data_IF_816148551405
#
_entry.id   IF_816148551405
#
_cell.length_a   1.000
_cell.length_b   1.000
_cell.length_c   1.000
_cell.angle_alpha   90.00
_cell.angle_beta   90.00
_cell.angle_gamma   90.00
#
_symmetry.space_group_name_H-M   'P 1'
#
loop_
_entity.id
_entity.type
_entity.pdbx_description
1 polymer ?
#
# COMPACT_ATOMS: atom_id res chain seq x y z
N UNK A 1 0.60 11.44 -20.25
CA UNK A 1 2.16 11.90 -21.56
C UNK A 1 3.42 11.65 -20.78
N UNK A 2 3.49 11.85 -19.51
CA UNK A 2 4.80 12.51 -18.88
C UNK A 2 5.52 11.61 -17.66
N UNK A 3 4.95 10.29 -17.37
CA UNK A 3 5.20 9.81 -16.75
C UNK A 3 6.03 7.78 -16.55
N UNK A 4 6.80 8.41 -18.34
CA UNK A 4 7.43 7.23 -18.40
C UNK A 4 9.18 7.77 -18.26
N UNK A 5 9.90 8.77 -17.48
CA UNK A 5 10.89 9.18 -17.36
C UNK A 5 11.17 8.49 -15.79
N UNK A 6 11.11 6.83 -15.54
CA UNK A 6 11.61 6.54 -14.32
C UNK A 6 11.69 5.16 -14.91
N UNK A 7 12.67 4.33 -15.70
CA UNK A 7 13.02 3.69 -15.35
C UNK A 7 14.77 3.65 -16.61
N UNK A 8 15.55 3.17 -16.30
CA UNK A 8 16.87 2.77 -16.53
C UNK A 8 18.26 3.31 -16.11
N UNK A 9 18.96 2.72 -14.65
CA UNK A 9 20.33 1.99 -15.48
C UNK A 9 20.36 0.56 -14.45
N UNK A 10 20.65 -0.69 -14.57
CA UNK A 10 21.02 -1.63 -13.99
C UNK A 10 22.22 -2.10 -14.69
N UNK A 11 23.05 -1.60 -13.57
CA UNK A 11 24.32 -2.68 -13.56
C UNK A 11 25.16 -2.53 -12.38
N UNK A 12 25.59 -2.83 -11.54
CA UNK A 12 26.80 -3.15 -10.65
C UNK A 12 27.21 -2.17 -10.19
N UNK A 13 27.50 -1.92 -8.75
CA UNK A 13 28.98 -1.99 -7.83
C UNK A 13 28.94 -1.69 -6.40
N UNK A 14 29.56 -2.53 -5.62
CA UNK A 14 30.36 -1.90 -4.26
C UNK A 14 29.09 -2.50 -3.41
N UNK A 15 28.89 -3.56 -3.00
CA UNK A 15 28.49 -3.46 -1.23
C UNK A 15 29.07 -2.89 -0.22
N UNK A 16 28.06 -1.93 0.36
CA UNK A 16 28.81 -1.10 1.98
C UNK A 16 29.10 -2.49 3.13
N UNK A 17 30.32 -2.78 3.13
CA UNK A 17 30.31 -3.88 4.00
C UNK A 17 30.31 -2.86 5.62
N UNK A 18 29.23 -3.30 6.06
CA UNK A 18 28.81 -3.56 7.64
C UNK A 18 27.41 -2.92 8.02
N UNK A 19 27.03 -3.91 8.71
CA UNK A 19 25.78 -3.36 9.59
C UNK A 19 24.77 -4.98 9.30
N UNK A 20 24.90 -5.55 10.01
CA UNK A 20 23.29 -6.52 10.31
C UNK A 20 22.92 -7.46 8.86
N UNK A 21 22.39 -8.95 9.11
CA UNK A 21 21.72 -9.39 8.24
C UNK A 21 20.66 -8.94 7.95
N UNK A 22 20.62 -8.95 6.31
CA UNK A 22 19.31 -8.46 5.85
C UNK A 22 18.13 -8.97 6.51
N UNK A 23 16.41 -8.49 6.60
CA UNK A 23 15.73 -8.88 6.66
C UNK A 23 14.92 -9.08 5.81
N UNK A 24 14.66 -10.26 5.70
CA UNK A 24 14.37 -11.39 4.70
C UNK A 24 13.41 -12.42 4.93
N UNK A 25 12.67 -12.21 6.15
CA UNK A 25 11.04 -12.84 6.40
C UNK A 25 10.46 -12.08 7.20
N UNK A 26 8.96 -12.81 7.16
CA UNK A 26 7.71 -11.66 7.38
C UNK A 26 7.78 -11.57 9.37
N UNK A 27 8.31 -12.55 9.88
CA UNK A 27 8.41 -12.88 11.01
C UNK A 27 9.69 -11.54 11.83
N UNK A 28 11.02 -11.93 11.08
CA UNK A 28 11.72 -10.66 10.98
C UNK A 28 11.59 -9.50 11.02
N UNK A 29 10.60 -9.02 10.05
CA UNK A 29 10.20 -8.31 9.39
C UNK A 29 9.37 -7.31 11.03
N UNK A 30 8.65 -8.15 11.43
CA UNK A 30 7.90 -7.58 12.38
C UNK A 30 8.26 -7.75 13.66
N UNK A 31 9.00 -8.46 14.08
CA UNK A 31 10.10 -8.24 15.29
C UNK A 31 10.65 -6.68 15.35
N UNK A 32 11.29 -6.55 13.83
CA UNK A 32 11.85 -5.68 13.76
C UNK A 32 10.95 -3.97 13.46
N UNK A 33 10.00 -4.11 13.68
CA UNK A 33 8.65 -3.11 13.85
C UNK A 33 8.54 -2.97 15.24
N UNK A 34 8.41 -4.47 15.80
CA UNK A 34 8.08 -4.04 17.18
C UNK A 34 9.06 -3.37 18.31
N UNK A 35 10.21 -3.41 17.81
CA UNK A 35 11.64 -3.23 18.24
C UNK A 35 11.52 -2.01 19.02
N UNK A 36 10.74 -0.82 18.09
CA UNK A 36 10.80 0.82 18.87
C UNK A 36 12.26 1.53 17.85
N UNK A 37 13.12 0.47 17.51
CA UNK A 37 14.23 1.30 17.17
C UNK A 37 14.26 1.74 16.07
N UNK A 38 14.64 3.35 15.62
CA UNK A 38 14.63 4.09 14.64
C UNK A 38 16.06 3.61 14.03
N UNK A 39 16.59 2.65 13.74
CA UNK A 39 17.03 1.71 12.51
C UNK A 39 16.28 2.16 11.42
N UNK A 40 17.57 1.43 10.31
CA UNK A 40 17.70 1.40 8.93
C UNK A 40 18.28 -0.13 8.89
N UNK A 41 17.42 -0.87 8.48
CA UNK A 41 17.62 -2.38 7.87
C UNK A 41 17.53 -2.57 6.25
N UNK A 42 18.62 -3.52 6.12
CA UNK A 42 18.41 -3.84 4.72
C UNK A 42 17.31 -4.91 4.61
N UNK A 43 16.24 -4.46 3.65
CA UNK A 43 14.88 -5.69 3.48
C UNK A 43 15.24 -5.96 1.90
N UNK A 44 14.89 -7.24 2.00
CA UNK A 44 15.15 -8.37 0.52
C UNK A 44 14.14 -9.63 0.97
N UNK A 45 13.04 -9.18 1.48
CA UNK A 45 11.51 -10.02 1.44
C UNK A 45 10.57 -10.85 0.31
N UNK A 46 11.02 -12.08 0.26
CA UNK A 46 10.27 -12.92 -0.43
C UNK A 46 8.36 -13.41 -0.02
N UNK A 47 7.50 -13.14 -0.81
CA UNK A 47 6.40 -13.96 -0.40
C UNK A 47 4.96 -13.68 -1.01
N UNK A 48 3.95 -13.71 -0.60
CA UNK A 48 2.64 -13.40 -1.07
C UNK A 48 2.13 -12.69 -0.56
N UNK A 49 1.78 -11.50 -1.43
CA UNK A 49 0.32 -10.43 -1.41
C UNK A 49 -0.82 -11.43 -1.37
N UNK A 50 -1.39 -10.98 0.45
CA UNK A 50 -2.60 -11.27 1.36
C UNK A 50 -3.29 -9.91 1.20
N UNK A 51 -2.95 -8.64 1.11
CA UNK A 51 -3.84 -7.38 0.85
C UNK A 51 -2.73 -6.55 0.64
N UNK A 52 -3.83 -5.60 -0.03
CA UNK A 52 -3.13 -4.45 -1.26
C UNK A 52 -4.17 -3.02 -0.65
N UNK A 53 -3.84 -2.26 0.34
CA UNK A 53 -4.18 -1.06 -0.51
C UNK A 53 -3.08 0.18 -1.21
N UNK A 54 -3.36 -0.06 -2.46
CA UNK A 54 -2.90 0.91 -3.55
C UNK A 54 -3.29 2.63 -3.17
N UNK A 55 -4.24 2.86 -2.33
CA UNK A 55 -4.70 4.54 -2.01
C UNK A 55 -3.64 4.96 -1.18
N UNK A 56 -2.87 4.18 -0.64
CA UNK A 56 -2.42 4.38 0.80
C UNK A 56 -0.57 3.77 0.93
N UNK A 57 -0.26 3.22 -0.78
CA UNK A 57 0.66 2.14 -0.88
C UNK A 57 1.10 1.54 0.84
N UNK A 58 0.03 0.51 0.79
CA UNK A 58 0.38 -0.65 1.99
C UNK A 58 -0.17 -2.00 1.84
N UNK A 59 0.52 -3.21 1.88
CA UNK A 59 0.46 -4.18 1.56
C UNK A 59 0.88 -5.09 2.63
N UNK A 60 0.43 -6.06 2.63
CA UNK A 60 0.23 -7.11 3.28
C UNK A 60 1.78 -8.35 3.06
N UNK A 61 2.51 -8.59 3.11
CA UNK A 61 3.25 -9.88 2.72
C UNK A 61 3.40 -11.38 3.71
N UNK A 62 2.74 -12.66 2.94
CA UNK A 62 2.55 -13.33 3.51
C UNK A 62 3.72 -14.36 3.34
N UNK A 63 4.89 -15.23 3.96
CA UNK A 63 5.54 -16.36 3.87
C UNK A 63 5.32 -17.43 4.67
N UNK A 64 5.82 -18.16 4.89
CA UNK A 64 6.02 -19.41 5.70
C UNK A 64 6.17 -19.15 7.40
N UNK A 65 7.04 -18.28 8.18
CA UNK A 65 7.71 -17.40 8.66
C UNK A 65 6.21 -16.39 9.50
N UNK A 66 5.46 -16.17 8.55
CA UNK A 66 4.58 -15.02 9.09
C UNK A 66 3.78 -13.75 8.14
N UNK A 67 3.09 -13.07 8.39
CA UNK A 67 2.84 -11.73 7.77
C UNK A 67 3.23 -10.82 8.01
N UNK A 68 3.48 -9.40 7.63
CA UNK A 68 4.06 -8.46 7.58
C UNK A 68 3.23 -7.39 6.87
N UNK A 69 3.22 -6.40 7.34
CA UNK A 69 2.02 -5.19 6.75
C UNK A 69 3.64 -4.18 6.39
N UNK A 70 3.53 -3.63 5.35
CA UNK A 70 4.83 -2.63 4.55
C UNK A 70 3.84 -1.50 3.97
N UNK A 71 4.53 -0.30 4.42
CA UNK A 71 4.05 0.93 3.40
C UNK A 71 5.24 1.26 2.43
N UNK A 72 5.06 1.58 0.96
CA UNK A 72 5.71 1.84 0.30
C UNK A 72 6.13 2.87 -0.20
N UNK A 73 7.67 3.37 0.10
CA UNK A 73 7.77 4.86 -0.22
C UNK A 73 7.68 5.21 -1.91
N UNK A 74 6.70 4.58 -3.16
CA UNK A 74 6.52 5.01 -3.76
C UNK A 74 5.16 3.59 -4.38
N UNK A 75 4.26 4.28 -5.17
CA UNK A 75 2.96 3.95 -5.75
C UNK A 75 2.93 2.57 -6.22
N UNK A 76 2.45 2.05 -5.25
CA UNK A 76 1.43 0.26 -5.85
C UNK A 76 0.90 0.06 -7.17
N UNK A 77 1.44 0.21 -8.87
CA UNK A 77 0.73 0.66 -9.79
C UNK A 77 0.49 -1.03 -10.45
N UNK A 78 1.40 -1.74 -9.84
CA UNK A 78 1.62 -3.40 -10.54
C UNK A 78 1.61 -4.34 -9.54
N UNK A 79 0.78 -4.22 -8.51
CA UNK A 79 1.21 -4.91 -7.45
C UNK A 79 -0.86 -5.52 -7.15
N UNK A 80 -1.01 -6.54 -6.87
CA UNK A 80 -2.34 -6.96 -6.36
C UNK A 80 -2.00 -8.54 -5.31
N UNK A 81 -3.15 -8.57 -4.71
CA UNK A 81 -3.65 -9.79 -4.27
C UNK A 81 -3.53 -11.01 -5.32
N UNK A 82 -2.43 -12.22 -4.27
CA UNK A 82 -2.43 -13.29 -5.45
C UNK A 82 -1.15 -12.92 -5.69
N UNK A 83 -0.07 -12.11 -5.92
CA UNK A 83 0.99 -11.84 -6.58
C UNK A 83 2.38 -12.29 -5.29
N UNK A 84 3.01 -13.32 -6.06
CA UNK A 84 4.52 -14.06 -5.64
C UNK A 84 5.04 -12.63 -5.82
N UNK A 85 5.79 -12.20 -4.89
CA UNK A 85 7.13 -10.61 -4.65
C UNK A 85 7.95 -10.78 -4.06
N UNK A 86 9.02 -10.62 -4.59
CA UNK A 86 10.12 -10.17 -4.25
C UNK A 86 10.39 -8.23 -3.95
N UNK A 87 10.27 -8.20 -2.56
CA UNK A 87 10.36 -6.46 -2.38
C UNK A 87 11.63 -6.57 -1.52
N UNK A 88 12.71 -5.23 -2.30
CA UNK A 88 14.08 -5.08 -1.75
C UNK A 88 13.81 -3.54 -2.15
N UNK A 89 14.85 -3.01 -0.47
CA UNK A 89 14.67 -1.85 -0.02
C UNK A 89 15.43 -1.84 1.11
N UNK A 90 15.29 -0.43 2.06
CA UNK A 90 15.43 -0.52 3.68
C UNK A 90 14.12 0.05 4.35
N UNK A 91 14.17 -1.21 5.21
CA UNK A 91 12.95 -0.97 6.23
C UNK A 91 13.55 -0.28 7.16
N UNK A 92 12.15 0.47 7.93
CA UNK A 92 12.80 1.28 9.23
C UNK A 92 11.22 1.29 9.60
N UNK A 93 11.42 0.95 11.39
CA UNK A 93 10.37 0.81 12.00
C UNK A 93 10.06 1.84 12.73
N UNK A 94 8.59 2.59 12.29
CA UNK A 94 8.24 3.77 13.01
C UNK A 94 6.78 3.14 13.78
N UNK A 95 6.45 3.21 15.19
CA UNK A 95 5.26 3.21 15.55
C UNK A 95 4.75 1.98 15.48
N UNK A 96 5.46 0.96 15.11
CA UNK A 96 5.11 -0.77 15.09
C UNK A 96 4.94 -0.39 13.44
N UNK A 97 4.79 0.12 12.52
CA UNK A 97 4.60 0.31 11.25
C UNK A 97 6.06 -0.24 10.23
N UNK A 98 6.29 -1.18 9.70
CA UNK A 98 7.34 -1.01 8.94
C UNK A 98 7.52 -0.73 7.27
N UNK A 99 8.14 0.73 7.17
CA UNK A 99 7.86 1.27 6.14
C UNK A 99 9.13 0.94 5.43
N UNK A 100 9.15 0.41 3.87
CA UNK A 100 9.99 0.38 3.01
C UNK A 100 10.34 1.61 2.31
N UNK A 101 11.56 1.79 2.29
CA UNK A 101 11.90 3.38 1.66
C UNK A 101 13.25 3.05 0.93
N UNK A 102 13.40 4.42 -0.04
CA UNK A 102 14.81 3.88 -0.13
C UNK A 102 16.08 4.96 0.80
N UNK A 103 16.95 4.43 0.56
CA UNK A 103 18.36 4.84 1.95
C UNK A 103 18.95 6.23 2.02
N UNK A 104 18.04 7.56 1.82
CA UNK A 104 19.11 8.74 1.02
C UNK A 104 20.46 8.48 2.25
N UNK A 105 21.53 8.90 1.00
CA UNK A 105 22.94 9.30 1.57
C UNK A 105 22.87 9.90 2.33
N UNK A 106 22.21 11.52 2.28
CA UNK A 106 22.26 12.65 3.53
C UNK A 106 20.65 12.73 3.40
N UNK A 107 20.46 13.71 4.48
CA UNK A 107 19.35 14.02 5.27
C UNK A 107 18.54 13.62 6.22
N UNK A 108 17.90 14.40 6.50
CA UNK A 108 16.53 14.43 7.54
C UNK A 108 14.87 14.55 7.07
N UNK A 109 14.16 14.13 7.94
CA UNK A 109 12.83 14.23 8.07
C UNK A 109 12.19 15.54 8.14
N UNK A 110 12.90 16.27 9.22
CA UNK A 110 12.62 17.80 9.23
C UNK A 110 13.05 18.01 10.50
N UNK A 111 13.25 19.26 11.07
CA UNK A 111 14.06 19.78 12.20
C UNK A 111 14.12 18.58 13.42
N UNK A 112 15.36 18.81 14.34
CA UNK A 112 15.55 19.47 15.74
C UNK A 112 16.57 20.54 15.32
N UNK A 113 17.41 20.79 14.01
CA UNK A 113 18.89 21.69 14.55
C UNK A 113 19.45 22.04 12.70
N UNK A 114 19.04 23.36 12.50
CA UNK A 114 19.57 23.58 10.89
C UNK A 114 21.49 23.36 11.29
N UNK A 115 21.80 21.88 10.54
CA UNK A 115 23.05 21.72 11.13
C UNK A 115 23.39 20.83 9.25
N UNK A 116 24.63 21.34 9.00
CA UNK A 116 24.84 20.88 8.04
C UNK A 116 25.53 19.12 8.41
N UNK A 117 25.09 18.34 7.29
CA UNK A 117 25.32 17.18 7.77
C UNK A 117 26.40 16.19 6.47
N UNK A 118 26.99 15.28 6.49
CA UNK A 118 27.98 14.90 5.84
C UNK A 118 28.15 13.19 5.62
N UNK A 119 28.69 13.08 4.81
CA UNK A 119 28.57 11.98 4.34
C UNK A 119 29.97 11.73 3.26
N UNK A 120 30.33 10.50 3.62
CA UNK A 120 32.03 9.58 2.59
C UNK A 120 31.15 8.26 1.57
N UNK A 121 31.52 8.57 0.28
CA UNK A 121 31.44 7.39 -0.41
C UNK A 121 32.03 7.54 -1.70
N UNK A 122 32.39 5.71 -1.90
CA UNK A 122 33.23 5.83 -3.12
C UNK A 122 32.49 5.99 -4.41
N UNK A 123 32.77 6.62 -5.28
CA UNK A 123 32.60 6.41 -6.70
C UNK A 123 33.14 6.45 -7.59
N UNK A 124 32.91 5.44 -8.70
CA UNK A 124 33.75 5.58 -9.90
C UNK A 124 33.05 6.84 -10.55
N UNK A 125 34.42 6.91 -12.02
CA UNK A 125 34.46 7.45 -12.55
C UNK A 125 33.12 7.73 -13.74
N UNK A 126 31.85 8.51 -13.94
CA UNK A 126 30.98 8.12 -14.86
C UNK A 126 29.97 8.99 -13.82
N UNK A 127 28.89 7.91 -14.72
CA UNK A 127 27.52 8.83 -14.16
C UNK A 127 26.51 8.03 -12.70
N UNK A 128 26.44 8.39 -12.01
CA UNK A 128 25.83 8.48 -10.78
C UNK A 128 24.41 8.98 -10.54
N UNK A 129 23.21 8.18 -10.88
CA UNK A 129 21.58 8.72 -10.35
C UNK A 129 21.54 9.23 -9.00
N UNK A 130 21.11 10.36 -9.30
CA UNK A 130 20.94 11.29 -7.81
C UNK A 130 19.21 11.87 -8.44
N UNK A 131 18.87 11.54 -7.07
CA UNK A 131 18.09 12.92 -6.38
C UNK A 131 17.68 13.56 -5.13
N UNK A 132 17.37 14.69 -5.43
CA UNK A 132 17.24 15.61 -3.84
C UNK A 132 16.10 16.06 -4.04
N UNK A 133 15.43 15.64 -2.65
CA UNK A 133 14.20 16.05 -2.04
C UNK A 133 14.25 17.41 -0.92
N UNK A 134 13.31 17.89 -0.88
CA UNK A 134 13.20 18.94 0.22
C UNK A 134 11.69 19.72 0.37
N UNK A 135 11.22 20.18 1.76
CA UNK A 135 10.39 20.84 1.85
C UNK A 135 10.95 21.50 2.64
N UNK A 136 10.05 23.12 2.57
CA UNK A 136 9.75 24.08 3.27
C UNK A 136 8.45 24.54 4.01
N UNK A 137 8.77 24.96 5.23
CA UNK A 137 7.39 25.47 6.38
C UNK A 137 7.58 27.07 6.61
N UNK A 138 7.65 27.51 5.51
CA UNK A 138 7.93 29.32 5.76
C UNK A 138 8.76 30.06 6.24
N UNK A 139 9.09 31.51 6.28
CA UNK A 139 10.20 31.70 7.01
C UNK A 139 11.82 31.46 5.79
N UNK A 140 12.95 31.54 6.53
CA UNK A 140 14.40 31.24 5.76
C UNK A 140 14.28 30.00 4.87
N UNK A 141 14.75 30.08 3.72
CA UNK A 141 15.09 28.68 2.84
C UNK A 141 16.64 29.33 2.79
N UNK A 142 16.81 27.30 2.98
CA UNK A 142 18.20 27.21 2.43
C UNK A 142 18.44 25.90 2.11
N UNK A 143 18.81 25.21 0.42
CA UNK A 143 18.80 24.43 0.48
C UNK A 143 20.70 24.41 -0.35
N UNK A 144 21.45 23.36 0.05
CA UNK A 144 22.67 23.67 -0.25
C UNK A 144 23.47 22.16 -0.36
N UNK A 145 23.98 21.61 -1.49
CA UNK A 145 24.60 20.37 -1.29
C UNK A 145 26.11 21.12 -1.79
N UNK A 146 27.06 20.74 -1.23
CA UNK A 146 28.53 20.56 -1.39
C UNK A 146 29.03 19.42 -1.34
N UNK A 147 30.17 19.11 -2.70
CA UNK A 147 31.28 17.53 -2.61
C UNK A 147 32.44 18.65 -2.58
N UNK A 148 33.25 17.13 -1.83
CA UNK A 148 34.76 17.14 -2.20
C UNK A 148 35.32 16.19 -2.76
N UNK A 149 36.42 15.89 -3.23
CA UNK A 149 37.03 14.73 -3.69
C UNK A 149 38.30 14.85 -4.62
N UNK A 150 38.79 13.64 -5.07
CA UNK A 150 39.91 13.30 -5.50
C UNK A 150 40.45 14.49 -6.33
N UNK A 151 41.59 15.79 -6.12
CA UNK A 151 41.97 16.86 -7.03
C UNK A 151 40.47 18.27 -7.01
N UNK A 152 39.84 17.98 -5.89
CA UNK A 152 38.45 18.57 -5.88
C UNK A 152 38.72 19.30 -4.51
N UNK A 153 38.42 20.52 -5.13
CA UNK A 153 38.25 21.34 -3.15
C UNK A 153 36.66 21.52 -3.05
N UNK A 154 36.59 21.67 -1.72
CA UNK A 154 34.91 21.29 -1.35
C UNK A 154 34.52 22.76 -1.55
N UNK A 155 33.23 22.67 -2.74
CA UNK A 155 32.45 23.46 -3.60
C UNK A 155 30.91 22.96 -3.99
N UNK A 156 30.21 24.17 -4.35
CA UNK A 156 28.80 23.50 -4.86
C UNK A 156 29.18 22.67 -5.86
N UNK A 157 28.13 21.56 -6.08
CA UNK A 157 28.08 21.09 -7.31
C UNK A 157 27.59 21.44 -8.33
N UNK A 158 28.92 21.86 -9.56
CA UNK A 158 28.85 22.68 -10.55
C UNK A 158 27.87 22.15 -12.05
N UNK A 159 26.88 22.80 -11.78
CA UNK A 159 25.82 22.49 -13.14
C UNK A 159 26.30 21.77 -14.32
N UNK A 160 27.75 21.77 -14.90
CA UNK A 160 28.77 21.17 -15.78
C UNK A 160 28.17 19.20 -15.36
N UNK A 161 28.22 19.21 -13.84
CA UNK A 161 28.28 18.08 -13.31
C UNK A 161 27.06 17.04 -13.47
N UNK A 162 25.65 18.12 -13.86
CA UNK A 162 24.61 17.36 -13.46
C UNK A 162 23.81 16.97 -15.19
N UNK A 163 23.27 16.29 -14.61
CA UNK A 163 22.15 16.15 -15.96
C UNK A 163 21.26 14.68 -16.02
N UNK A 164 19.85 15.34 -16.75
CA UNK A 164 19.17 14.53 -17.01
C UNK A 164 18.90 13.93 -18.10
N UNK A 165 18.11 12.80 -18.09
CA UNK A 165 17.32 11.75 -19.14
C UNK A 165 16.57 12.13 -19.76
N UNK A 166 16.30 12.48 -21.14
CA UNK A 166 15.02 12.60 -22.22
C UNK A 166 14.56 11.45 -22.67
N UNK A 167 13.40 11.50 -22.90
CA UNK A 167 12.51 10.37 -23.22
C UNK A 167 13.05 9.27 -24.56
N UNK A 168 13.64 9.99 -25.15
CA UNK A 168 14.52 9.19 -26.30
C UNK A 168 15.49 8.43 -25.31
N UNK A 169 16.49 8.04 -24.24
CA UNK A 169 17.23 8.17 -23.66
C UNK A 169 18.55 8.96 -23.89
N UNK A 170 18.76 10.00 -24.87
CA UNK A 170 19.87 11.49 -24.38
C UNK A 170 19.65 12.01 -23.26
N UNK A 171 20.66 12.69 -23.01
CA UNK A 171 20.75 13.16 -22.22
C UNK A 171 20.81 14.72 -22.24
N UNK A 172 20.25 15.86 -21.12
CA UNK A 172 20.76 17.53 -21.59
C UNK A 172 21.35 17.58 -19.97
N UNK A 173 21.96 18.84 -20.56
CA UNK A 173 22.78 19.59 -18.84
C UNK A 173 21.37 19.97 -18.17
N UNK A 174 21.53 19.84 -16.46
CA UNK A 174 20.70 20.39 -15.59
C UNK A 174 19.86 18.97 -14.84
N UNK A 175 19.25 19.46 -14.08
CA UNK A 175 18.50 18.25 -13.44
C UNK A 175 16.66 18.83 -13.79
N UNK A 176 16.10 17.40 -14.14
CA UNK A 176 14.75 17.46 -14.42
C UNK A 176 14.11 18.39 -12.40
N UNK A 177 13.42 18.81 -12.49
CA UNK A 177 12.52 19.50 -11.12
C UNK A 177 10.76 19.08 -11.49
N UNK A 178 10.73 18.94 -10.12
CA UNK A 178 8.97 18.89 -9.87
C UNK A 178 8.86 19.89 -8.48
N UNK A 179 7.85 20.83 -8.57
CA UNK A 179 7.39 21.34 -7.37
C UNK A 179 6.20 21.20 -6.99
N UNK A 180 5.63 20.64 -5.62
CA UNK A 180 4.55 20.20 -4.91
C UNK A 180 4.59 21.46 -3.93
N UNK A 181 3.19 21.81 -3.86
CA UNK A 181 2.40 22.54 -3.11
C UNK A 181 1.85 21.64 -1.66
N UNK A 182 1.66 22.14 -0.35
CA UNK A 182 1.60 21.10 0.36
C UNK A 182 2.41 21.99 2.05
N UNK A 183 1.45 21.62 2.97
CA UNK A 183 2.03 22.00 4.37
C UNK A 183 2.44 20.54 5.12
N UNK A 184 4.22 20.01 5.08
CA UNK A 184 4.38 18.69 5.88
C UNK A 184 5.11 18.91 7.09
N UNK A 185 4.79 18.34 8.12
CA UNK A 185 5.67 18.34 9.43
C UNK A 185 6.86 17.62 9.83
N UNK A 186 6.67 16.77 8.09
CA UNK A 186 7.96 15.75 8.30
C UNK A 186 8.00 15.36 6.76
N UNK A 187 8.72 14.80 5.89
CA UNK A 187 9.03 14.46 4.82
C UNK A 187 7.93 14.12 3.75
N UNK A 188 7.52 14.59 2.73
CA UNK A 188 6.21 13.64 2.28
C UNK A 188 6.66 12.46 1.43
N UNK A 189 5.74 11.47 0.96
CA UNK A 189 6.35 10.77 -0.18
C UNK A 189 5.26 11.71 -1.26
N UNK A 190 6.45 12.23 -2.64
CA UNK A 190 6.32 12.87 -2.85
C UNK A 190 5.47 12.22 -4.70
N UNK A 191 5.71 10.75 -4.55
CA UNK A 191 4.55 10.04 -5.42
C UNK A 191 3.29 10.23 -5.29
N UNK A 192 3.06 10.44 -3.89
CA UNK A 192 1.31 10.51 -3.93
C UNK A 192 0.90 11.96 -4.00
N UNK A 193 1.70 13.04 -4.20
CA UNK A 193 1.61 14.60 -4.89
C UNK A 193 1.46 14.81 -6.10
N UNK A 194 0.61 15.79 -6.45
CA UNK A 194 0.80 16.24 -7.86
C UNK A 194 1.57 17.21 -8.08
N UNK A 195 2.59 17.67 -8.87
CA UNK A 195 3.26 18.29 -8.64
C UNK A 195 2.27 19.90 -9.37
N UNK A 196 3.11 20.66 -8.98
CA UNK A 196 2.14 22.22 -9.21
C UNK A 196 2.59 22.60 -10.41
N UNK A 197 4.24 22.44 -10.48
CA UNK A 197 5.21 22.78 -11.74
C UNK A 197 6.06 21.87 -11.57
N UNK A 198 7.17 21.93 -12.85
CA UNK A 198 8.04 21.76 -13.25
C UNK A 198 9.17 21.88 -14.04
N UNK A 199 10.60 21.63 -14.30
CA UNK A 199 11.28 22.19 -15.28
C UNK A 199 12.67 21.18 -15.29
N UNK A 200 13.42 22.30 -15.75
CA UNK A 200 14.90 21.88 -16.09
C UNK A 200 15.68 22.65 -15.23
N UNK A 201 16.42 22.72 -13.91
CA UNK A 201 17.20 23.38 -12.83
C UNK A 201 18.51 22.60 -13.58
N UNK A 202 19.71 24.23 -13.38
CA UNK A 202 20.76 24.00 -13.37
C UNK A 202 21.74 23.63 -11.73
N UNK A 203 21.24 24.28 -10.62
CA UNK A 203 21.79 24.13 -9.61
C UNK A 203 20.27 23.86 -8.36
N UNK A 204 20.98 23.33 -7.51
CA UNK A 204 20.11 23.31 -6.03
C UNK A 204 19.85 24.23 -5.57
N UNK A 205 18.77 25.18 -6.32
CA UNK A 205 18.41 26.59 -5.61
C UNK A 205 16.62 26.15 -4.55
N UNK A 206 16.39 26.48 -3.26
CA UNK A 206 15.07 26.28 -3.21
C UNK A 206 14.43 27.37 -3.48
N UNK A 207 14.51 28.71 -4.26
CA UNK A 207 13.60 29.51 -4.91
C UNK A 207 13.03 28.88 -6.25
N UNK A 208 13.53 27.44 -6.73
CA UNK A 208 13.20 26.74 -8.02
C UNK A 208 11.11 26.91 -7.88
N UNK A 209 10.47 27.14 -9.04
CA UNK A 209 9.61 27.53 -8.97
C UNK A 209 8.76 28.20 -8.45
N UNK A 210 9.29 29.37 -7.62
CA UNK A 210 8.51 30.82 -7.18
C UNK A 210 8.16 30.45 -6.32
N UNK A 211 8.68 29.42 -5.10
CA UNK A 211 7.06 29.72 -3.81
C UNK A 211 8.20 29.97 -3.23
N UNK A 212 7.28 30.60 -1.90
CA UNK A 212 7.30 31.31 -0.23
C UNK A 212 7.16 31.15 0.28
N UNK A 213 7.02 29.37 0.90
CA UNK A 213 6.33 28.69 1.85
C UNK A 213 5.84 27.47 1.04
N UNK A 214 5.38 26.60 2.34
CA UNK A 214 4.38 25.15 2.37
C UNK A 214 4.52 25.29 0.65
N UNK A 215 5.52 24.20 0.17
CA UNK A 215 5.96 23.67 -0.59
C UNK A 215 7.21 22.85 -0.60
N UNK A 216 7.32 21.71 -1.43
CA UNK A 216 8.31 20.61 -1.69
C UNK A 216 9.03 20.94 -3.18
N UNK A 217 10.49 20.16 -3.41
CA UNK A 217 10.95 20.22 -4.57
C UNK A 217 11.75 19.49 -4.46
N UNK A 218 11.09 18.07 -5.71
CA UNK A 218 12.23 17.01 -6.21
C UNK A 218 13.24 17.27 -7.09
N UNK A 219 14.46 17.50 -7.29
CA UNK A 219 15.64 17.44 -8.63
C UNK A 219 15.75 16.11 -8.73
N UNK A 220 15.87 15.54 -9.82
CA UNK A 220 16.41 14.49 -10.47
C UNK A 220 17.18 14.01 -11.40
N UNK A 221 18.35 13.41 -11.91
CA UNK A 221 19.40 13.52 -12.62
C UNK A 221 20.13 12.48 -12.43
N UNK A 222 21.40 12.87 -12.69
CA UNK A 222 22.65 12.12 -12.73
C UNK A 222 23.52 13.11 -12.34
N UNK A 223 25.08 13.01 -11.59
CA UNK A 223 25.72 13.11 -11.27
C UNK A 223 26.95 13.16 -11.94
N UNK A 224 27.75 13.69 -13.00
CA UNK A 224 28.98 12.96 -13.80
C UNK A 224 30.48 13.08 -12.67
N UNK A 225 30.67 12.24 -11.69
CA UNK A 225 32.22 11.81 -11.53
C UNK A 225 33.09 11.93 -12.54
N UNK A 226 34.21 12.52 -12.38
CA UNK A 226 35.02 12.86 -13.18
C UNK A 226 36.59 11.57 -13.21
N UNK A 227 36.30 11.05 -12.08
CA UNK A 227 37.78 10.58 -11.67
C UNK A 227 36.76 9.27 -10.47
N UNK A 228 37.36 8.04 -10.51
CA UNK A 228 37.59 7.36 -9.28
C UNK A 228 37.65 7.75 -8.00
N UNK A 229 37.30 7.82 -6.90
CA UNK A 229 37.81 7.81 -5.51
C UNK A 229 36.82 8.36 -4.98
N UNK A 230 37.19 8.81 -3.19
CA UNK A 230 36.42 9.29 -1.94
C UNK A 230 35.73 10.39 -2.41
N UNK A 231 34.54 10.61 -2.44
CA UNK A 231 33.69 12.01 -2.49
C UNK A 231 32.94 11.90 -1.11
N UNK A 232 33.04 13.20 -0.33
CA UNK A 232 32.51 13.77 0.71
C UNK A 232 31.39 14.83 0.03
N UNK A 233 30.35 14.74 0.65
CA UNK A 233 28.95 15.27 0.47
C UNK A 233 28.90 16.41 1.57
N UNK A 234 28.11 17.40 1.29
CA UNK A 234 27.40 18.16 2.83
C UNK A 234 26.57 18.67 2.11
N UNK A 235 25.18 18.43 3.71
CA UNK A 235 23.97 18.83 2.80
C UNK A 235 23.58 19.69 3.77
N UNK A 236 23.31 21.36 3.91
CA UNK A 236 22.57 21.98 4.66
C UNK A 236 21.27 22.47 3.89
N UNK A 237 19.96 22.23 4.77
CA UNK A 237 18.68 22.18 4.54
C UNK A 237 18.09 23.04 5.61
N UNK A 238 16.67 24.21 5.31
CA UNK A 238 16.08 24.62 6.44
C UNK A 238 15.16 23.57 5.93
N UNK A 239 14.33 22.97 7.03
CA UNK A 239 13.34 21.96 7.54
C UNK A 239 13.69 20.99 7.05
N UNK A 240 13.28 20.28 6.11
CA UNK A 240 13.29 18.76 5.69
C UNK A 240 13.97 18.70 4.12
N UNK A 241 15.41 17.58 3.96
CA UNK A 241 16.22 17.12 2.82
C UNK A 241 16.36 16.19 2.94
N UNK A 242 16.16 15.16 1.78
CA UNK A 242 16.92 13.85 1.81
C UNK A 242 17.73 13.95 -0.13
N UNK A 243 18.65 13.56 0.27
CA UNK A 243 19.99 13.54 -0.85
C UNK A 243 20.14 11.80 -1.20
N UNK A 244 19.84 11.27 -2.24
CA UNK A 244 19.78 10.57 -2.80
C UNK A 244 20.95 10.07 -4.09
N UNK A 245 22.02 9.25 -3.63
CA UNK A 245 23.12 9.05 -4.73
C UNK A 245 23.28 7.59 -5.03
N UNK A 246 22.93 6.92 -6.66
CA UNK A 246 23.13 5.49 -6.76
C UNK A 246 22.02 4.99 -6.22
N UNK A 247 21.02 5.01 -5.44
CA UNK A 247 20.51 4.52 -5.02
C UNK A 247 19.42 3.44 -6.10
N UNK A 248 19.14 2.85 -5.34
CA UNK A 248 18.10 1.89 -5.99
C UNK A 248 17.06 2.26 -5.64
N UNK A 249 15.68 2.24 -6.27
CA UNK A 249 14.31 2.40 -5.46
C UNK A 249 14.13 1.19 -5.10
N UNK A 250 12.62 1.33 -4.16
CA UNK A 250 12.13 0.52 -3.48
C UNK A 250 11.91 -0.62 -4.84
N UNK A 251 12.81 -1.78 -4.76
CA UNK A 251 12.20 -2.80 -6.11
C UNK A 251 10.88 -3.69 -5.57
N UNK A 252 10.00 -3.70 -6.32
CA UNK A 252 9.08 -5.09 -6.34
C UNK A 252 8.66 -5.42 -7.28
N UNK A 253 9.45 -6.79 -7.07
CA UNK A 253 9.44 -7.66 -8.72
C UNK A 253 8.42 -8.80 -8.30
N UNK A 254 7.45 -8.87 -9.03
CA UNK A 254 6.44 -9.52 -9.35
C UNK A 254 7.35 -10.72 -10.00
N UNK A 255 6.43 -12.38 -9.23
CA UNK A 255 7.40 -13.24 -9.74
C UNK A 255 6.29 -14.31 -10.25
N UNK A 256 5.09 -13.61 -10.10
CA UNK A 256 4.04 -14.87 -11.00
C UNK A 256 2.82 -14.05 -10.03
N UNK A 257 1.53 -15.10 -10.68
CA UNK A 257 0.20 -15.27 -9.58
C UNK A 257 0.52 -17.24 -8.72
N UNK A 258 -0.03 -16.84 -7.56
CA UNK A 258 -0.03 -17.70 -7.28
C UNK A 258 -1.21 -17.96 -6.01
N UNK A 259 -1.71 -19.75 -5.90
CA UNK A 259 -2.84 -19.29 -5.20
C UNK A 259 -2.61 -18.87 -3.35
N UNK A 260 -3.51 -18.07 -2.86
CA UNK A 260 -3.08 -17.60 -1.78
C UNK A 260 -3.01 -18.43 -0.75
N UNK A 261 -2.25 -18.15 0.41
CA UNK A 261 -2.27 -18.97 1.53
C UNK A 261 -3.69 -19.50 2.25
N UNK A 262 -3.91 -20.78 2.90
CA UNK A 262 -5.32 -21.09 3.23
C UNK A 262 -5.43 -19.89 4.31
N UNK A 263 -6.90 -19.18 4.13
CA UNK A 263 -6.86 -18.61 5.42
C UNK A 263 -7.25 -19.38 6.59
N UNK A 264 -6.80 -19.31 7.75
CA UNK A 264 -7.22 -19.27 8.80
C UNK A 264 -8.62 -19.45 9.41
N UNK A 265 -9.65 -20.32 9.40
CA UNK A 265 -11.29 -19.82 10.49
C UNK A 265 -10.42 -19.59 11.84
N UNK A 266 -11.50 -18.17 12.15
CA UNK A 266 -11.36 -17.67 13.55
C UNK A 266 -12.56 -17.04 14.08
N UNK A 267 -12.53 -16.98 15.28
CA UNK A 267 -13.95 -16.50 15.96
C UNK A 267 -13.86 -14.91 16.29
N UNK A 268 -14.74 -14.37 16.05
CA UNK A 268 -15.05 -13.02 16.38
C UNK A 268 -14.76 -12.78 18.24
N UNK A 269 -13.58 -11.71 18.34
CA UNK A 269 -13.39 -12.12 20.17
C UNK A 269 -12.46 -13.15 20.22
N UNK A 270 -11.70 -13.80 19.41
CA UNK A 270 -10.76 -14.55 19.76
C UNK A 270 -9.25 -13.61 20.35
N UNK A 271 -9.21 -14.24 21.51
CA UNK A 271 -7.51 -14.19 21.39
C UNK A 271 -6.56 -14.43 20.54
N UNK A 272 -5.30 -13.26 20.52
CA UNK A 272 -4.43 -13.11 19.44
C UNK A 272 -3.11 -13.51 19.70
N UNK A 273 -2.63 -13.80 18.55
CA UNK A 273 -0.48 -14.24 18.83
C UNK A 273 -0.20 -13.31 18.10
N UNK A 274 0.60 -12.00 19.01
CA UNK A 274 1.21 -10.93 17.85
C UNK A 274 2.11 -11.88 16.72
N UNK A 275 1.86 -13.14 17.14
CA UNK A 275 3.11 -14.19 15.72
C UNK A 275 2.32 -14.35 14.69
N UNK A 276 0.86 -14.18 14.83
CA UNK A 276 -0.02 -14.60 13.93
C UNK A 276 -0.58 -13.15 13.31
N UNK A 277 0.01 -11.83 13.51
CA UNK A 277 -0.51 -10.42 12.75
C UNK A 277 -0.57 -10.41 11.40
N UNK A 278 -1.28 -9.66 10.85
CA UNK A 278 -1.68 -9.98 9.07
C UNK A 278 -1.62 -11.10 8.61
N UNK A 279 -1.67 -12.04 9.40
CA UNK A 279 -2.14 -13.34 8.52
C UNK A 279 -3.49 -13.39 8.41
N UNK A 280 -3.90 -14.22 7.02
CA UNK A 280 -4.90 -14.54 6.31
C UNK A 280 -5.56 -15.10 6.66
N UNK A 281 -6.86 -14.70 7.35
CA UNK A 281 -7.86 -14.99 8.25
C UNK A 281 -9.39 -15.08 7.74
N UNK A 282 -10.29 -16.25 8.43
CA UNK A 282 -11.61 -16.14 7.31
C UNK A 282 -12.08 -16.27 9.38
N UNK A 283 -13.55 -15.21 8.64
CA UNK A 283 -14.68 -15.53 10.12
C UNK A 283 -15.67 -14.94 9.73
N UNK A 284 -16.91 -15.49 10.47
CA UNK A 284 -18.28 -15.16 10.40
C UNK A 284 -18.96 -14.45 11.48
N UNK A 285 -19.83 -13.50 10.74
CA UNK A 285 -20.28 -12.73 11.92
C UNK A 285 -21.82 -12.38 11.62
N UNK A 286 -21.97 -11.05 12.36
CA UNK A 286 -23.42 -10.16 11.86
C UNK A 286 -22.98 -8.91 11.73
N UNK A 287 -23.10 -8.01 10.24
CA UNK A 287 -22.59 -6.26 10.06
C UNK A 287 -23.63 -5.76 11.07
N UNK A 288 -23.01 -5.20 11.88
CA UNK A 288 -23.78 -4.35 12.86
C UNK A 288 -23.42 -3.06 12.76
N UNK A 289 -22.72 -2.26 12.20
CA UNK A 289 -22.50 -1.06 11.76
C UNK A 289 -22.51 -1.28 10.01
N UNK A 290 -22.57 -0.08 9.39
CA UNK A 290 -21.66 0.18 7.73
C UNK A 290 -22.02 1.58 7.71
N UNK A 291 -20.68 1.75 7.22
CA UNK A 291 -20.17 3.58 7.04
C UNK A 291 -19.31 3.55 6.03
N UNK A 292 -18.85 4.66 5.39
CA UNK A 292 -17.95 5.16 4.13
C UNK A 292 -17.08 6.53 4.31
N UNK A 293 -16.05 6.54 4.01
CA UNK A 293 -15.61 7.40 3.96
C UNK A 293 -13.45 7.39 3.90
N UNK A 294 -12.74 7.78 3.40
CA UNK A 294 -11.67 8.12 3.45
C UNK A 294 -10.91 6.91 2.62
N UNK A 295 -11.93 6.37 1.49
CA UNK A 295 -11.77 6.00 0.34
C UNK A 295 -11.54 4.09 0.91
N UNK A 296 -12.60 3.87 2.10
CA UNK A 296 -12.40 2.43 2.23
C UNK A 296 -13.88 2.73 3.35
N UNK A 297 -14.70 0.98 3.10
CA UNK A 297 -15.87 1.17 3.73
C UNK A 297 -15.56 0.51 5.21
N UNK A 298 -16.45 0.89 6.33
CA UNK A 298 -15.68 -0.04 7.42
C UNK A 298 -17.37 -0.30 8.05
N UNK A 299 -16.86 -1.51 8.46
CA UNK A 299 -18.27 -2.03 9.78
C UNK A 299 -17.66 -3.25 10.70
N UNK A 300 -18.81 -3.40 11.47
CA UNK A 300 -18.50 -3.92 12.78
C UNK A 300 -19.00 -5.29 12.63
N UNK A 301 -18.10 -6.19 12.83
CA UNK A 301 -18.65 -7.83 13.06
C UNK A 301 -18.81 -8.38 14.37
N UNK A 302 -20.27 -8.35 14.70
CA UNK A 302 -20.61 -9.20 15.76
C UNK A 302 -20.61 -10.73 15.60
N UNK A 303 -20.58 -11.46 17.02
CA UNK A 303 -20.39 -12.74 17.05
C UNK A 303 -20.66 -13.36 18.05
N UNK A 304 -21.09 -13.96 18.78
CA UNK A 304 -21.12 -14.19 20.58
C UNK A 304 -20.99 -13.33 21.39
N UNK A 305 -21.39 -11.72 21.30
CA UNK A 305 -21.27 -10.84 22.24
C UNK A 305 -19.54 -10.40 22.02
N UNK A 306 -19.29 -10.44 20.78
CA UNK A 306 -17.87 -9.66 20.97
C UNK A 306 -18.06 -8.89 19.52
N UNK A 307 -17.28 -7.80 19.13
CA UNK A 307 -17.33 -6.96 18.09
C UNK A 307 -16.19 -7.22 17.24
N UNK A 308 -15.70 -6.65 16.57
CA UNK A 308 -14.30 -6.61 15.35
C UNK A 308 -14.88 -5.77 14.38
N UNK A 309 -14.21 -4.68 14.35
CA UNK A 309 -13.53 -3.99 13.08
C UNK A 309 -12.98 -4.37 11.89
N UNK A 310 -13.74 -4.20 10.82
CA UNK A 310 -13.40 -4.62 9.52
C UNK A 310 -13.27 -3.10 8.64
N UNK A 311 -12.39 -3.12 7.87
CA UNK A 311 -12.09 -2.18 6.98
C UNK A 311 -11.49 -2.56 5.68
N UNK A 312 -12.40 -2.35 4.56
CA UNK A 312 -12.53 -2.54 3.38
C UNK A 312 -12.32 -1.54 2.36
N UNK A 313 -10.99 -1.79 1.89
CA UNK A 313 -10.48 -0.62 0.53
C UNK A 313 -11.17 -0.66 -0.66
N UNK A 314 -11.66 0.35 -0.87
CA UNK A 314 -12.69 0.88 -1.54
C UNK A 314 -12.00 1.15 -3.12
N UNK A 315 -11.91 0.47 -3.92
CA UNK A 315 -11.67 -0.12 -5.29
C UNK A 315 -11.82 0.96 -6.38
N UNK A 316 -12.35 2.15 -6.08
CA UNK A 316 -13.11 2.88 -6.81
C UNK A 316 -13.94 2.44 -7.97
N UNK A 317 -14.94 1.23 -7.53
CA UNK A 317 -16.38 1.30 -7.95
C UNK A 317 -17.28 1.98 -7.51
N UNK A 318 -17.15 2.78 -6.19
CA UNK A 318 -17.63 3.58 -5.49
C UNK A 318 -19.36 3.67 -5.30
N UNK A 319 -19.77 2.24 -5.79
CA UNK A 319 -21.11 1.81 -5.46
C UNK A 319 -21.20 1.28 -3.71
N UNK A 320 -22.60 1.64 -3.31
CA UNK A 320 -22.75 0.98 -2.13
C UNK A 320 -22.89 -0.86 -2.33
N UNK A 321 -21.87 -1.20 -1.21
CA UNK A 321 -21.95 -2.74 -1.19
C UNK A 321 -23.30 -2.96 -2.15
N UNK A 322 -23.85 -3.66 -3.10
CA UNK A 322 -25.27 -3.95 -3.85
C UNK A 322 -26.16 -5.10 -3.18
N UNK A 323 -25.65 -5.55 -2.18
CA UNK A 323 -25.78 -6.06 -1.31
C UNK A 323 -26.78 -5.69 0.20
N UNK A 324 -27.47 -5.37 0.90
CA UNK A 324 -27.73 -5.08 1.89
C UNK A 324 -26.85 -5.86 3.04
N UNK A 325 -25.35 -5.41 3.20
CA UNK A 325 -25.03 -5.69 4.53
C UNK A 325 -24.94 -5.94 6.10
N UNK A 326 -25.97 -4.65 5.94
CA UNK A 326 -26.44 -4.35 7.71
C UNK A 326 -27.34 -5.26 8.24
N UNK A 327 -27.15 -5.82 9.38
CA UNK A 327 -28.05 -6.55 9.70
C UNK A 327 -27.81 -8.18 9.20
N UNK A 328 -27.28 -8.57 8.34
CA UNK A 328 -26.59 -9.53 7.71
C UNK A 328 -25.60 -10.41 8.13
N UNK A 329 -25.55 -11.90 7.49
CA UNK A 329 -24.37 -12.83 8.14
C UNK A 329 -23.61 -12.84 7.33
N UNK A 330 -22.60 -12.29 7.26
CA UNK A 330 -21.10 -12.16 6.51
C UNK A 330 -20.48 -13.45 6.34
N UNK A 331 -19.25 -14.10 5.90
CA UNK A 331 -18.09 -14.62 5.98
C UNK A 331 -17.16 -13.75 5.32
N UNK A 332 -16.22 -13.45 6.08
CA UNK A 332 -14.69 -12.06 5.19
C UNK A 332 -13.68 -12.54 6.01
N UNK A 333 -13.12 -12.31 4.66
CA UNK A 333 -11.59 -13.58 4.72
C UNK A 333 -10.62 -11.55 4.29
N UNK A 334 -9.41 -11.83 5.44
CA UNK A 334 -8.75 -10.33 5.18
C UNK A 334 -7.55 -10.87 5.86
N UNK A 335 -6.15 -9.82 6.07
CA UNK A 335 -5.28 -9.72 6.63
C UNK A 335 -5.69 -9.71 8.45
N UNK A 336 -5.77 -9.95 9.38
CA UNK A 336 -6.25 -9.56 10.81
C UNK A 336 -4.80 -9.15 11.56
N UNK A 337 -5.37 -8.12 12.39
CA UNK A 337 -4.20 -7.93 13.50
C UNK A 337 -4.91 -7.88 14.73
N UNK A 338 -4.41 -7.40 15.86
CA UNK A 338 -4.22 -7.68 17.20
C UNK A 338 -4.08 -6.55 17.58
N UNK A 339 -4.60 -6.01 19.01
CA UNK A 339 -4.23 -4.56 19.94
C UNK A 339 -4.08 -5.29 21.04
N UNK A 340 -3.44 -5.07 22.09
CA UNK A 340 -2.97 -5.26 23.44
C UNK A 340 -4.30 -5.77 24.18
N UNK A 341 -4.66 -6.28 24.97
CA UNK A 341 -5.88 -6.07 26.20
C UNK A 341 -5.29 -6.04 27.26
N UNK A 342 -6.55 -5.31 27.92
CA UNK A 342 -6.34 -5.20 29.32
C UNK A 342 -5.95 -5.77 30.09
N UNK A 343 -5.74 -6.68 30.00
CA UNK A 343 -5.49 -8.40 30.76
C UNK A 343 -4.13 -9.17 29.99
N UNK A 344 -3.17 -7.73 29.27
CA UNK A 344 -1.96 -8.00 28.82
C UNK A 344 -1.77 -9.08 27.51
N UNK A 345 -2.87 -9.77 27.07
CA UNK A 345 -3.02 -10.89 26.39
C UNK A 345 -3.77 -9.58 24.70
N UNK A 346 -3.13 -10.04 24.00
CA UNK A 346 -3.77 -9.30 22.44
C UNK A 346 -5.02 -10.02 22.44
N UNK A 347 -6.02 -9.22 21.59
CA UNK A 347 -7.03 -9.49 21.01
C UNK A 347 -7.25 -9.31 20.08
N UNK A 348 -8.24 -10.37 18.44
CA UNK A 348 -8.14 -10.06 17.78
C UNK A 348 -8.85 -8.58 17.20
N UNK A 349 -8.28 -7.60 16.86
CA UNK A 349 -8.89 -6.10 16.91
C UNK A 349 -9.64 -5.52 15.75
N UNK A 350 -9.36 -6.33 14.47
CA UNK A 350 -9.56 -5.63 13.30
C UNK A 350 -8.99 -6.64 12.08
N UNK A 351 -9.86 -6.42 11.06
CA UNK A 351 -9.61 -7.45 9.65
C UNK A 351 -9.45 -5.89 8.18
N UNK A 352 -8.52 -6.05 7.74
CA UNK A 352 -7.92 -5.27 6.46
C UNK A 352 -8.22 -6.09 5.02
N UNK A 353 -9.35 -5.84 4.43
CA UNK A 353 -9.88 -6.29 3.71
C UNK A 353 -9.68 -5.70 2.32
N UNK A 354 -8.93 -6.12 0.92
CA UNK A 354 -8.90 -5.44 -0.23
C UNK A 354 -9.97 -5.08 -1.05
N UNK A 355 -10.88 -5.15 -0.74
CA UNK A 355 -12.17 -5.27 -1.22
C UNK A 355 -13.48 -5.83 -1.04
N UNK A 356 -14.30 -5.67 -1.50
CA UNK A 356 -16.02 -5.97 -1.41
C UNK A 356 -15.85 -7.65 -1.84
N UNK A 357 -15.34 -8.10 -3.03
CA UNK A 357 -15.49 -9.35 -2.86
C UNK A 357 -14.96 -10.16 -2.35
N UNK A 358 -13.88 -10.03 -1.06
CA UNK A 358 -13.91 -10.89 0.25
C UNK A 358 -14.96 -10.48 1.19
N UNK A 359 -15.85 -10.05 1.04
CA UNK A 359 -16.84 -9.99 1.87
C UNK A 359 -18.35 -10.78 1.34
N UNK A 360 -18.18 -12.25 1.85
CA UNK A 360 -19.24 -12.83 1.18
C UNK A 360 -20.53 -12.90 1.96
N UNK A 361 -22.04 -12.49 1.35
CA UNK A 361 -23.27 -12.63 2.26
C UNK A 361 -23.81 -13.97 2.42
N UNK A 362 -23.56 -14.74 3.63
CA UNK A 362 -24.17 -16.01 3.48
C UNK A 362 -25.54 -16.21 3.83
N UNK A 363 -26.25 -15.23 4.90
CA UNK A 363 -27.66 -14.74 5.01
C UNK A 363 -28.09 -13.23 4.77
N UNK A 364 -28.85 -13.12 4.54
CA UNK A 364 -29.35 -11.74 4.20
C UNK A 364 -30.13 -11.27 5.77
N UNK A 365 -30.76 -9.94 6.69
CA UNK A 365 -31.28 -10.12 7.43
C UNK A 365 -32.59 -10.38 7.05
N UNK A 366 -33.64 -10.39 8.50
CA UNK A 366 -34.72 -11.66 8.02
C UNK A 366 -35.94 -10.61 8.06
N UNK A 367 -35.85 -9.54 8.22
CA UNK A 367 -37.01 -8.02 8.13
C UNK A 367 -36.63 -7.79 6.40
N UNK A 368 -35.46 -7.66 5.97
CA UNK A 368 -35.56 -7.35 4.48
C UNK A 368 -36.60 -8.35 3.79
N UNK A 369 -36.42 -9.16 3.83
CA UNK A 369 -37.35 -9.82 3.35
C UNK A 369 -38.49 -9.62 3.03
N UNK A 370 -39.22 -9.55 4.51
CA UNK A 370 -40.79 -8.67 4.16
C UNK A 370 -40.73 -7.76 3.79
N UNK A 371 -39.71 -6.27 3.67
CA UNK A 371 -39.59 -5.73 2.88
C UNK A 371 -39.78 -5.17 1.43
N UNK A 372 -38.80 -6.31 0.61
CA UNK A 372 -38.30 -6.66 -0.43
C UNK A 372 -39.47 -7.42 -0.93
N UNK A 373 -40.09 -6.43 -2.54
CA UNK A 373 -40.99 -7.02 -3.17
C UNK A 373 -41.00 -8.39 -3.63
N UNK A 374 -42.20 -8.97 -3.95
CA UNK A 374 -42.21 -10.08 -4.40
C UNK A 374 -42.54 -10.11 -6.42
N UNK A 375 -41.21 -10.75 -6.77
CA UNK A 375 -40.94 -10.50 -7.70
C UNK A 375 -41.81 -11.71 -8.61
N UNK A 376 -42.11 -11.35 -10.02
CA UNK A 376 -42.74 -12.26 -10.63
C UNK A 376 -41.41 -13.20 -11.32
N UNK A 377 -41.37 -14.55 -11.60
CA UNK A 377 -40.40 -15.43 -12.17
C UNK A 377 -40.22 -15.17 -13.43
N UNK A 378 -41.75 -14.54 -14.32
CA UNK A 378 -41.86 -14.03 -15.75
C UNK A 378 -41.02 -13.22 -16.30
N UNK A 379 -40.47 -12.21 -14.67
CA UNK A 379 -40.32 -10.80 -15.42
C UNK A 379 -38.56 -10.96 -15.39
N UNK A 380 -38.09 -11.72 -14.38
CA UNK A 380 -36.49 -11.83 -14.37
C UNK A 380 -35.68 -12.66 -15.32
N UNK A 381 -36.02 -12.93 -16.89
CA UNK A 381 -35.73 -13.10 -17.56
C UNK A 381 -36.06 -11.53 -18.45
N UNK A 382 -36.37 -10.45 -18.54
CA UNK A 382 -36.47 -9.66 -18.88
C UNK A 382 -35.95 -8.24 -18.58
N UNK A 383 -36.01 -8.23 -16.88
CA UNK A 383 -35.39 -7.20 -16.35
C UNK A 383 -34.09 -7.68 -16.28
N UNK A 384 -32.79 -6.75 -16.92
CA UNK A 384 -31.72 -7.14 -16.93
C UNK A 384 -30.97 -6.55 -15.09
N UNK A 385 -31.51 -7.38 -14.25
CA UNK A 385 -30.90 -6.92 -12.84
C UNK A 385 -29.69 -6.95 -12.20
N UNK A 386 -28.93 -5.81 -12.17
CA UNK A 386 -27.85 -5.94 -11.99
C UNK A 386 -26.82 -6.98 -10.86
N UNK A 387 -25.36 -7.65 -11.12
CA UNK A 387 -25.41 -8.80 -10.32
C UNK A 387 -25.21 -7.68 -8.76
N UNK A 388 -25.92 -8.66 -7.53
CA UNK A 388 -26.09 -8.27 -6.51
C UNK A 388 -27.41 -7.50 -6.02
N UNK A 389 -28.40 -7.78 -7.17
CA UNK A 389 -30.03 -7.59 -6.87
C UNK A 389 -30.23 -8.35 -5.97
N UNK A 390 -31.04 -8.08 -4.68
CA UNK A 390 -31.55 -9.22 -3.97
C UNK A 390 -33.10 -9.24 -4.42
N UNK A 391 -33.71 -10.46 -5.19
CA UNK A 391 -34.88 -10.82 -5.62
C UNK A 391 -36.01 -11.55 -4.76
N UNK A 392 -36.87 -11.14 -4.05
CA UNK A 392 -37.77 -11.92 -3.55
C UNK A 392 -38.59 -13.16 -4.47
N UNK A 393 -38.49 -14.45 -4.29
CA UNK A 393 -39.52 -15.05 -4.94
C UNK A 393 -40.30 -16.24 -4.86
N UNK A 394 -41.21 -16.38 -5.08
CA UNK A 394 -42.58 -17.43 -4.43
C UNK A 394 -43.00 -18.39 -5.91
N UNK A 395 -42.55 -19.46 -5.86
CA UNK A 395 -43.05 -20.45 -6.94
C UNK A 395 -42.87 -22.23 -6.19
N UNK A 396 -43.31 -22.86 -7.11
CA UNK A 396 -43.13 -24.33 -6.57
C UNK A 396 -41.70 -24.89 -7.45
N UNK A 397 -41.02 -25.36 -6.63
CA UNK A 397 -39.21 -25.72 -6.84
C UNK A 397 -39.90 -27.26 -7.51
N UNK A 398 -39.64 -27.51 -9.13
CA UNK A 398 -39.75 -28.60 -9.91
C UNK A 398 -38.49 -29.07 -9.98
N UNK A 399 -38.05 -30.51 -10.01
CA UNK A 399 -36.54 -30.93 -10.50
C UNK A 399 -36.38 -31.17 -11.95
N UNK A 400 -36.10 -30.96 -12.62
CA UNK A 400 -35.15 -30.07 -13.91
C UNK A 400 -35.19 -31.72 -14.45
N UNK A 401 -36.36 -32.57 -15.46
CA UNK A 401 -35.94 -33.75 -15.94
C UNK A 401 -37.49 -34.22 -16.74
N UNK A 402 -38.52 -34.65 -16.13
CA UNK A 402 -39.52 -35.20 -16.30
C UNK A 402 -40.79 -34.20 -16.02
N UNK A 403 -41.59 -34.10 -17.24
CA UNK A 403 -43.01 -32.84 -16.56
C UNK A 403 -43.47 -33.64 -15.59
N UNK A 404 -43.52 -32.10 -14.50
CA UNK A 404 -44.47 -32.19 -13.56
C UNK A 404 -44.76 -33.22 -12.45
N UNK A 405 -43.74 -34.18 -12.09
CA UNK A 405 -43.58 -35.34 -10.56
C UNK A 405 -43.16 -33.78 -9.82
N UNK A 406 -44.25 -33.23 -8.49
CA UNK A 406 -44.29 -32.24 -7.48
C UNK A 406 -42.88 -33.46 -6.54
N UNK A 407 -42.35 -32.89 -6.12
CA UNK A 407 -41.57 -33.41 -4.87
C UNK A 407 -42.05 -33.69 -3.77
N UNK A 408 -42.19 -34.75 -3.47
CA UNK A 408 -43.10 -35.73 -2.32
C UNK A 408 -43.15 -34.66 -0.83
N UNK A 409 -44.51 -34.67 -0.89
CA UNK A 409 -44.51 -34.13 1.00
C UNK A 409 -43.42 -33.95 1.98
N UNK A 410 -42.62 -32.89 2.10
CA UNK A 410 -41.83 -32.44 3.30
C UNK A 410 -43.85 -32.62 4.32
N UNK A 411 -43.50 -33.73 5.09
CA UNK A 411 -44.39 -34.04 6.21
C UNK A 411 -43.11 -32.72 7.22
N UNK A 412 -43.39 -32.61 8.04
CA UNK A 412 -44.68 -31.45 8.77
C UNK A 412 -43.87 -30.29 9.79
N UNK A 413 -43.81 -28.92 9.65
CA UNK A 413 -45.25 -28.28 10.28
C UNK A 413 -45.22 -26.79 9.74
N UNK A 414 -45.77 -26.27 8.94
CA UNK A 414 -46.05 -24.35 9.02
C UNK A 414 -44.85 -23.61 8.70
N UNK A 415 -44.12 -24.03 7.63
CA UNK A 415 -43.79 -22.95 6.74
C UNK A 415 -43.34 -22.68 5.37
N UNK A 416 -44.02 -21.31 4.34
CA UNK A 416 -43.70 -21.12 2.99
C UNK A 416 -41.91 -21.50 2.95
N UNK A 417 -41.65 -21.98 2.47
CA UNK A 417 -40.36 -22.10 1.63
C UNK A 417 -39.84 -20.78 0.71
N UNK A 418 -39.12 -20.52 1.04
CA UNK A 418 -38.39 -18.55 0.48
C UNK A 418 -37.21 -19.67 0.11
N UNK A 419 -36.79 -19.82 -1.16
CA UNK A 419 -35.46 -20.31 -1.88
C UNK A 419 -35.32 -19.10 -2.24
N UNK A 420 -33.72 -18.73 -1.97
CA UNK A 420 -32.95 -18.01 -2.35
C UNK A 420 -32.18 -18.80 -3.80
N UNK A 421 -32.14 -17.49 -4.47
CA UNK A 421 -31.15 -18.21 -5.37
C UNK A 421 -30.39 -16.74 -5.57
N UNK A 422 -28.93 -16.70 -5.34
CA UNK A 422 -28.28 -15.58 -5.28
C UNK A 422 -27.91 -15.83 -6.94
N UNK A 423 -27.99 -15.01 -8.01
CA UNK A 423 -27.55 -15.05 -9.47
C UNK A 423 -25.77 -15.01 -9.20
N UNK A 424 -25.26 -15.68 -9.11
CA UNK A 424 -23.72 -15.43 -9.10
C UNK A 424 -23.35 -15.25 -11.02
N UNK A 425 -23.40 -14.23 -11.39
CA UNK A 425 -23.32 -13.79 -12.84
C UNK A 425 -21.63 -14.23 -12.89
N UNK A 426 -21.97 -15.43 -13.71
CA UNK A 426 -20.75 -15.88 -14.13
C UNK A 426 -21.20 -15.97 -15.49
N UNK A 427 -20.65 -15.46 -16.87
CA UNK A 427 -21.10 -15.22 -17.90
C UNK A 427 -21.23 -16.43 -18.69
N UNK A 428 -22.54 -17.08 -18.75
CA UNK A 428 -22.76 -18.38 -19.49
C UNK A 428 -23.95 -18.42 -19.75
N UNK A 429 -24.53 -18.46 -20.81
CA UNK A 429 -26.32 -19.08 -21.12
C UNK A 429 -26.68 -20.51 -20.47
N UNK A 430 -27.66 -20.35 -19.14
CA UNK A 430 -28.09 -20.71 -18.78
C UNK A 430 -29.45 -20.72 -18.26
#
# INVERSE_FOLDING_TARGET
MWWRIGLVVAAGLGGIAGGEEPVDRASAAREFAGSGKEALRELKLEGTITWVDAGRDSLVVQDDSGAVRLELDRPMRDVEVGRKVMIEGMAKAEKGVLFCRSKPLLGDEGKPDFREKSARVHLTAGRHPLRLEYYQRGGRKTLQLLYEGPGIPRQPVPPAMLSHPLADGTREPGLAYAVYGGRWEKMPVFGRESPVSFGVAHQFDPATGGRDGDYGLVFSGALEVPVDGDYSFHLTADDGCRFHLDEQPVKVSVMGAVDLPGARTIVVGQKWDAADDYRRVEMEGTVATLGHGDGRWYFDLVADGSALAVEVVDNGDGQAPRLPLLGSRVKVSGACYGTPGEDGHAMAAGLLVSGMEHVRVQSVRVGLWAETPLSRISGLSREGHPAGTLIRLRGKVVRGGEEGVPLGRWQRNHSICSVAFAAIGQGGNG
#
